data_IF_224140448683
#
_entry.id   IF_224140448683
#
_cell.length_a   1.000
_cell.length_b   1.000
_cell.length_c   1.000
_cell.angle_alpha   90.00
_cell.angle_beta   90.00
_cell.angle_gamma   90.00
#
_symmetry.space_group_name_H-M   'P 1'
#
loop_
_entity.id
_entity.type
_entity.pdbx_description
1 polymer ?
#
# COMPACT_ATOMS: atom_id res chain seq x y z
N UNK A 1 -3.43 2.95 -17.77
CA UNK A 1 -3.46 2.30 -16.87
C UNK A 1 -1.68 1.52 -17.21
N UNK A 2 -0.83 2.19 -16.27
CA UNK A 2 0.72 1.80 -17.08
C UNK A 2 0.71 1.03 -15.90
N UNK A 3 1.04 -0.22 -16.19
CA UNK A 3 1.44 -1.69 -15.25
C UNK A 3 3.19 -1.49 -15.67
N UNK A 4 3.50 -1.44 -14.09
CA UNK A 4 4.72 -1.44 -13.26
C UNK A 4 4.96 -2.56 -13.26
N UNK A 5 5.82 -2.80 -14.34
CA UNK A 5 6.91 -4.24 -14.20
C UNK A 5 7.86 -3.76 -13.19
N UNK A 6 8.04 -4.58 -12.15
CA UNK A 6 8.80 -4.53 -10.95
C UNK A 6 9.60 -5.71 -11.72
N UNK A 7 11.30 -5.11 -11.36
CA UNK A 7 12.31 -6.09 -11.81
C UNK A 7 12.87 -6.55 -13.31
N UNK A 8 13.30 -5.04 -13.97
CA UNK A 8 14.52 -5.81 -14.83
C UNK A 8 15.61 -5.92 -14.18
N UNK A 9 16.50 -7.10 -14.20
CA UNK A 9 17.94 -6.90 -13.22
C UNK A 9 18.45 -6.27 -13.63
N UNK A 10 18.78 -5.11 -12.61
CA UNK A 10 20.00 -4.11 -13.30
C UNK A 10 21.46 -4.79 -13.11
N UNK A 11 21.78 -4.50 -14.88
CA UNK A 11 23.10 -5.07 -15.39
C UNK A 11 24.53 -4.10 -14.20
N UNK A 12 24.77 -5.52 -13.36
CA UNK A 12 26.00 -4.60 -12.43
C UNK A 12 26.77 -5.36 -13.31
N UNK A 13 27.75 -4.33 -13.56
CA UNK A 13 28.55 -3.89 -14.45
C UNK A 13 29.59 -4.63 -13.79
N UNK A 14 30.99 -5.25 -14.19
CA UNK A 14 32.07 -5.80 -13.36
C UNK A 14 33.24 -5.53 -13.18
N UNK A 15 32.70 -4.65 -12.12
CA UNK A 15 33.36 -3.91 -11.19
C UNK A 15 34.28 -4.30 -9.97
N UNK A 16 34.30 -5.87 -9.88
CA UNK A 16 34.36 -6.71 -8.46
C UNK A 16 35.70 -6.93 -9.13
N UNK A 17 36.73 -6.65 -10.03
CA UNK A 17 37.99 -7.58 -9.62
C UNK A 17 39.16 -6.55 -10.08
N UNK A 18 39.55 -5.81 -8.35
CA UNK A 18 40.98 -5.78 -7.92
C UNK A 18 41.09 -6.07 -6.77
N UNK A 19 41.53 -7.32 -6.66
CA UNK A 19 42.05 -8.03 -5.21
C UNK A 19 43.41 -8.77 -5.19
N UNK A 20 44.85 -7.79 -6.53
CA UNK A 20 46.03 -8.34 -6.15
C UNK A 20 46.75 -7.57 -6.15
N UNK A 21 47.05 -7.16 -4.82
CA UNK A 21 48.55 -6.91 -4.50
C UNK A 21 48.63 -7.13 -2.88
N UNK A 22 49.39 -8.50 -2.80
CA UNK A 22 49.91 -8.72 -1.21
C UNK A 22 51.34 -8.83 -1.79
N UNK A 23 52.30 -8.11 -1.08
CA UNK A 23 54.02 -7.90 -1.09
C UNK A 23 53.92 -9.39 -0.33
N UNK A 24 55.41 -9.90 -0.50
CA UNK A 24 56.30 -10.87 -0.12
C UNK A 24 56.61 -10.15 1.55
N UNK A 25 56.46 -10.52 2.78
CA UNK A 25 57.84 -10.62 3.78
C UNK A 25 57.93 -11.24 4.87
N UNK A 26 58.65 -12.16 5.11
CA UNK A 26 59.20 -13.30 6.09
C UNK A 26 58.75 -13.73 7.30
N UNK A 27 58.75 -15.08 7.65
CA UNK A 27 59.54 -15.73 8.81
C UNK A 27 58.04 -15.58 10.17
N UNK A 28 57.45 -16.61 9.86
CA UNK A 28 57.15 -18.13 11.40
C UNK A 28 56.15 -18.50 11.44
N UNK A 29 56.81 -19.97 11.40
CA UNK A 29 56.02 -21.25 11.54
C UNK A 29 54.60 -20.88 11.78
N UNK A 30 54.13 -20.31 13.26
CA UNK A 30 53.12 -20.18 13.64
C UNK A 30 52.04 -18.89 13.35
N UNK A 31 52.72 -18.25 12.48
CA UNK A 31 52.15 -17.33 11.44
C UNK A 31 51.48 -17.63 10.29
N UNK A 32 52.18 -18.64 9.99
CA UNK A 32 51.59 -19.41 8.99
C UNK A 32 50.50 -20.59 8.79
N UNK A 33 50.27 -20.77 9.82
CA UNK A 33 49.28 -21.61 10.08
C UNK A 33 47.87 -20.61 10.26
N UNK A 34 48.14 -19.82 11.04
CA UNK A 34 47.05 -18.93 11.47
C UNK A 34 46.93 -18.49 9.83
N UNK A 35 47.37 -18.12 8.92
CA UNK A 35 47.82 -17.42 7.66
C UNK A 35 46.69 -18.70 6.74
N UNK A 36 47.26 -19.61 6.29
CA UNK A 36 46.60 -20.46 5.89
C UNK A 36 45.02 -20.45 6.20
N UNK A 37 44.70 -21.06 7.66
CA UNK A 37 43.80 -21.22 8.08
C UNK A 37 42.23 -19.67 7.76
N UNK A 38 43.19 -18.22 8.33
CA UNK A 38 42.19 -17.50 7.60
C UNK A 38 42.21 -17.76 5.96
N UNK A 39 43.03 -17.65 5.25
CA UNK A 39 42.57 -17.61 3.79
C UNK A 39 41.69 -18.98 3.28
N UNK A 40 41.28 -19.87 3.95
CA UNK A 40 41.11 -21.19 4.09
C UNK A 40 39.26 -20.54 4.06
N UNK A 41 39.20 -19.72 5.17
CA UNK A 41 37.99 -19.22 6.08
C UNK A 41 37.54 -17.99 4.79
N UNK A 42 38.23 -16.97 4.09
CA UNK A 42 38.14 -16.75 3.69
C UNK A 42 37.46 -17.20 1.82
N UNK A 43 37.82 -18.38 1.78
CA UNK A 43 37.48 -19.11 0.26
C UNK A 43 36.17 -19.49 0.11
N UNK A 44 35.58 -19.75 1.74
CA UNK A 44 34.25 -20.52 2.29
C UNK A 44 33.46 -19.52 2.07
N UNK A 45 33.80 -18.28 2.91
CA UNK A 45 32.95 -16.70 3.21
C UNK A 45 32.64 -16.17 1.26
N UNK A 46 33.62 -16.34 0.63
CA UNK A 46 33.64 -15.79 -0.38
C UNK A 46 32.68 -16.76 -1.62
N UNK A 47 33.06 -18.30 -1.67
CA UNK A 47 32.45 -19.11 -2.16
C UNK A 47 30.86 -19.46 -1.64
N UNK A 48 30.27 -19.34 -0.44
CA UNK A 48 28.95 -19.37 0.03
C UNK A 48 28.34 -18.23 -0.31
N UNK A 49 28.70 -16.91 -0.05
CA UNK A 49 28.44 -15.60 -0.91
C UNK A 49 27.91 -15.39 -2.35
N UNK A 50 28.74 -16.29 -3.17
CA UNK A 50 28.78 -16.43 -4.10
C UNK A 50 27.70 -17.28 -4.74
N UNK A 51 27.37 -18.46 -4.43
CA UNK A 51 26.34 -19.52 -4.12
C UNK A 51 24.55 -18.51 -3.76
N UNK A 52 24.94 -18.35 -2.58
CA UNK A 52 23.77 -17.31 -2.12
C UNK A 52 23.37 -16.31 -3.43
N UNK A 53 24.06 -15.39 -4.01
CA UNK A 53 23.82 -14.03 -5.52
C UNK A 53 23.25 -15.42 -6.51
N UNK A 54 23.74 -16.60 -6.84
CA UNK A 54 23.60 -17.13 -7.60
C UNK A 54 22.26 -17.76 -7.77
N UNK A 55 22.21 -18.38 -6.60
CA UNK A 55 20.60 -18.83 -6.14
C UNK A 55 19.61 -17.75 -6.31
N UNK A 56 20.02 -16.70 -5.89
CA UNK A 56 19.67 -15.19 -5.75
C UNK A 56 19.08 -15.11 -7.10
N UNK A 57 19.51 -14.92 -8.26
CA UNK A 57 19.44 -14.80 -9.36
C UNK A 57 18.62 -15.59 -10.68
N UNK A 58 18.72 -16.64 -10.04
CA UNK A 58 17.84 -18.14 -10.15
C UNK A 58 16.14 -18.25 -9.69
N UNK A 59 15.96 -16.97 -8.63
CA UNK A 59 14.38 -16.80 -8.37
C UNK A 59 14.23 -18.05 -7.04
N UNK A 60 15.51 -18.49 -6.50
CA UNK A 60 15.70 -19.54 -5.30
C UNK A 60 15.67 -18.82 -4.39
N UNK A 61 15.15 -18.22 -3.53
CA UNK A 61 15.45 -17.26 -2.38
C UNK A 61 15.85 -17.75 -1.14
N UNK A 62 14.89 -19.03 -1.24
CA UNK A 62 15.08 -20.06 0.05
C UNK A 62 16.92 -20.42 0.19
N UNK A 63 16.74 -21.16 -0.77
CA UNK A 63 18.52 -21.70 -1.01
C UNK A 63 19.30 -20.23 -1.01
N UNK A 64 19.30 -19.07 -1.11
CA UNK A 64 19.82 -17.95 -1.65
C UNK A 64 20.04 -17.68 -0.06
N UNK A 65 18.99 -18.05 0.98
CA UNK A 65 19.08 -17.18 2.14
C UNK A 65 20.14 -18.22 2.93
N UNK A 66 19.94 -19.85 2.60
CA UNK A 66 20.28 -20.29 3.07
C UNK A 66 22.01 -19.97 3.55
N UNK A 67 22.60 -20.17 1.77
CA UNK A 67 23.93 -20.18 1.67
C UNK A 67 24.67 -18.50 1.90
N UNK A 68 23.56 -17.48 2.03
CA UNK A 68 24.17 -16.07 2.42
C UNK A 68 24.13 -16.33 4.65
N UNK A 69 23.32 -17.38 5.40
CA UNK A 69 23.63 -17.49 6.19
C UNK A 69 24.87 -18.16 6.79
N UNK A 70 25.20 -19.35 6.03
CA UNK A 70 25.98 -19.58 6.10
C UNK A 70 27.66 -18.72 6.39
N UNK A 71 27.61 -18.19 4.93
CA UNK A 71 28.46 -17.08 5.27
C UNK A 71 29.02 -16.13 6.66
N UNK A 72 27.73 -15.69 6.63
CA UNK A 72 27.53 -14.88 7.67
C UNK A 72 28.03 -15.48 9.19
N UNK A 73 27.57 -16.70 9.34
CA UNK A 73 27.74 -17.98 10.32
C UNK A 73 29.62 -17.97 10.59
N UNK A 74 30.05 -17.84 9.70
CA UNK A 74 31.56 -17.55 9.61
C UNK A 74 32.37 -16.24 9.46
N UNK A 75 31.38 -15.52 9.12
CA UNK A 75 31.89 -13.40 9.83
C UNK A 75 30.50 -13.05 9.99
N UNK A 76 30.29 -12.91 10.69
CA UNK A 76 29.35 -11.65 10.68
C UNK A 76 29.12 -10.30 10.86
N UNK A 77 30.55 -10.15 10.63
CA UNK A 77 31.52 -8.76 10.37
C UNK A 77 31.65 -8.20 8.98
N UNK A 78 31.28 -9.28 8.21
CA UNK A 78 31.36 -9.43 6.84
C UNK A 78 30.06 -8.11 6.16
N UNK A 79 29.92 -6.76 6.24
CA UNK A 79 29.11 -6.12 5.83
C UNK A 79 28.76 -5.77 4.58
N UNK A 80 29.06 -6.43 3.12
CA UNK A 80 28.49 -6.81 2.05
C UNK A 80 27.94 -7.95 2.12
N UNK A 81 27.81 -8.87 3.12
CA UNK A 81 27.13 -10.04 3.02
C UNK A 81 25.45 -10.12 3.76
N UNK A 82 25.62 -8.90 4.74
CA UNK A 82 24.61 -8.52 5.41
C UNK A 82 23.83 -7.32 4.25
N UNK A 83 24.23 -6.71 3.71
CA UNK A 83 23.85 -6.02 2.37
C UNK A 83 23.12 -7.41 1.34
N UNK A 84 23.80 -8.10 0.95
CA UNK A 84 23.59 -9.26 0.41
C UNK A 84 21.92 -10.17 0.25
N UNK A 85 22.06 -10.53 2.05
CA UNK A 85 20.99 -10.68 2.79
C UNK A 85 19.95 -10.12 3.01
N UNK A 86 20.35 -8.68 2.82
CA UNK A 86 19.34 -8.26 2.86
C UNK A 86 18.41 -7.81 1.22
N UNK A 87 18.72 -7.73 0.61
CA UNK A 87 18.39 -7.81 -1.02
C UNK A 87 17.79 -9.32 -0.73
N UNK A 88 18.09 -10.31 -0.54
CA UNK A 88 17.55 -11.91 -0.56
C UNK A 88 16.31 -11.65 0.02
N UNK A 89 16.13 -10.88 1.57
CA UNK A 89 14.96 -10.76 2.41
C UNK A 89 13.99 -9.85 1.39
N UNK A 90 14.41 -8.53 0.90
CA UNK A 90 13.47 -7.80 0.35
C UNK A 90 12.64 -8.76 -1.24
N UNK A 91 13.18 -9.77 -1.87
CA UNK A 91 12.77 -10.42 -2.75
C UNK A 91 11.35 -11.34 -2.15
N UNK A 92 12.29 -11.91 -1.17
CA UNK A 92 10.99 -12.65 -0.39
C UNK A 92 9.79 -11.74 0.02
N UNK A 93 9.84 -10.50 -0.18
CA UNK A 93 9.27 -9.18 0.63
C UNK A 93 9.60 -9.23 2.38
N UNK A 94 9.91 -9.96 3.02
CA UNK A 94 10.32 -9.85 4.48
C UNK A 94 11.31 -8.40 4.26
N UNK A 95 10.26 -7.58 4.31
CA UNK A 95 10.88 -6.37 4.21
C UNK A 95 11.53 -5.56 6.09
N UNK A 96 10.87 -6.25 6.56
CA UNK A 96 11.35 -6.29 8.14
C UNK A 96 12.44 -6.30 8.67
N UNK A 97 12.93 -7.77 8.23
CA UNK A 97 14.36 -8.65 8.35
C UNK A 97 14.97 -7.99 7.69
N UNK A 98 15.03 -7.66 6.16
CA UNK A 98 15.96 -6.90 5.44
C UNK A 98 16.34 -5.26 6.00
N UNK A 99 15.30 -4.67 6.69
CA UNK A 99 15.58 -3.26 6.86
C UNK A 99 16.47 -3.35 8.31
N UNK A 100 16.57 -4.35 8.85
CA UNK A 100 17.30 -4.84 10.17
C UNK A 100 19.00 -5.23 9.50
N UNK A 101 19.19 -6.06 8.18
CA UNK A 101 20.12 -6.29 7.34
C UNK A 101 21.04 -5.10 7.30
N UNK A 102 20.11 -4.27 6.23
CA UNK A 102 20.95 -2.76 5.92
C UNK A 102 21.91 -2.31 6.82
N UNK A 103 20.70 -2.18 8.29
CA UNK A 103 21.18 -1.71 9.09
C UNK A 103 22.42 -1.60 9.54
N UNK A 104 22.51 -3.26 9.87
CA UNK A 104 23.56 -4.18 10.17
C UNK A 104 24.88 -4.03 9.30
N UNK A 105 24.49 -3.83 8.07
CA UNK A 105 25.61 -3.50 6.79
C UNK A 105 26.09 -2.18 6.73
N UNK A 106 25.15 -1.20 7.23
CA UNK A 106 25.75 0.26 7.26
C UNK A 106 26.25 0.48 8.79
N UNK A 107 25.99 -0.30 9.86
CA UNK A 107 26.88 -0.08 11.18
C UNK A 107 28.62 -0.95 10.68
N UNK A 108 28.23 -1.77 9.75
CA UNK A 108 29.81 -2.27 9.95
C UNK A 108 30.43 -1.42 9.07
N UNK A 109 30.31 -1.00 7.90
CA UNK A 109 30.68 -0.12 6.83
C UNK A 109 29.51 0.96 5.82
N UNK A 110 29.61 2.18 6.28
CA UNK A 110 28.37 2.88 5.62
C UNK A 110 29.19 2.98 4.05
N UNK A 111 28.10 2.60 3.32
CA UNK A 111 28.38 2.71 1.60
C UNK A 111 27.30 2.99 1.18
N UNK A 112 27.24 4.32 0.32
CA UNK A 112 26.25 4.96 -0.51
C UNK A 112 25.54 4.00 -0.89
N UNK A 113 25.69 2.83 -1.74
CA UNK A 113 25.09 2.02 -2.39
C UNK A 113 24.22 0.96 -1.42
N UNK A 114 24.35 0.80 -0.59
CA UNK A 114 23.83 0.04 0.71
C UNK A 114 22.39 1.04 1.33
N UNK A 115 22.45 2.72 1.34
CA UNK A 115 21.86 3.27 1.31
C UNK A 115 20.66 3.10 0.40
N UNK A 116 21.21 3.60 -0.54
CA UNK A 116 20.14 3.34 -1.93
C UNK A 116 19.14 2.44 -1.88
N UNK A 117 20.20 1.12 -1.55
CA UNK A 117 19.34 -0.30 -1.82
C UNK A 117 18.15 -0.20 -0.72
N UNK A 118 18.43 0.19 0.62
CA UNK A 118 17.60 0.24 1.79
C UNK A 118 16.42 1.62 1.24
N UNK A 119 17.16 2.19 0.98
CA UNK A 119 15.53 3.21 0.26
C UNK A 119 14.83 3.02 -0.80
N UNK A 120 15.24 2.14 -1.77
CA UNK A 120 14.21 1.35 -2.70
C UNK A 120 13.33 0.28 -1.98
N UNK A 121 14.20 -0.28 -1.32
CA UNK A 121 13.34 -1.90 -0.29
C UNK A 121 12.55 -0.82 0.56
N UNK A 122 12.99 0.41 1.36
CA UNK A 122 11.24 0.96 1.91
C UNK A 122 10.73 1.63 1.24
N UNK A 123 10.83 2.23 -0.28
CA UNK A 123 9.86 2.39 -0.73
C UNK A 123 9.12 1.46 -1.76
N UNK A 124 9.57 0.20 -1.76
CA UNK A 124 8.78 -1.12 -2.52
C UNK A 124 7.83 -1.49 -0.95
N UNK A 125 8.29 -1.39 0.02
CA UNK A 125 7.19 -1.62 1.48
C UNK A 125 6.32 -0.60 1.36
N UNK A 126 6.69 0.47 1.52
CA UNK A 126 5.26 1.61 1.22
C UNK A 126 4.44 1.48 0.56
N UNK A 127 5.06 0.95 -0.90
CA UNK A 127 3.48 0.05 -1.71
C UNK A 127 3.09 -0.22 -1.71
N UNK A 128 4.07 -2.24 -0.93
CA UNK A 128 2.59 -2.90 -0.53
C UNK A 128 1.57 -2.37 0.77
N UNK A 129 2.38 -1.62 1.36
CA UNK A 129 1.28 -1.40 3.01
C UNK A 129 0.32 -0.25 2.38
N UNK A 130 0.40 0.53 1.20
CA UNK A 130 -0.36 1.31 0.42
C UNK A 130 -1.61 0.22 -0.06
N UNK A 131 -0.89 -0.79 -0.60
CA UNK A 131 -2.07 -1.97 -1.19
C UNK A 131 -2.31 -2.51 -0.35
N UNK A 132 -2.00 -3.07 0.93
CA UNK A 132 -2.36 -3.96 1.65
C UNK A 132 -3.77 -2.52 2.74
N UNK A 133 -3.59 -1.60 2.63
CA UNK A 133 -4.56 -0.45 3.21
C UNK A 133 -5.80 -0.41 2.35
N UNK A 134 -5.66 -0.90 1.31
CA UNK A 134 -7.47 -0.84 0.55
C UNK A 134 -8.23 -1.89 0.36
N UNK A 135 -7.70 -3.43 1.37
CA UNK A 135 -8.33 -4.23 1.27
C UNK A 135 -9.09 -4.27 3.08
N UNK A 136 -8.43 -3.53 3.72
CA UNK A 136 -9.25 -3.03 5.00
C UNK A 136 -10.29 -2.43 5.47
N UNK A 137 -11.04 -2.84 6.20
CA UNK A 137 -12.18 -1.65 6.45
C UNK A 137 -12.03 -0.43 6.96
N UNK A 138 -10.67 -0.42 7.63
CA UNK A 138 -9.84 1.19 8.32
C UNK A 138 -8.41 1.18 7.67
N UNK A 139 -8.32 1.51 6.20
CA UNK A 139 -6.91 1.42 5.75
C UNK A 139 -5.93 2.21 6.89
N UNK A 140 -6.41 3.31 7.47
CA UNK A 140 -5.80 4.16 7.85
C UNK A 140 -4.06 4.22 8.84
N UNK A 141 -3.78 2.90 9.42
CA UNK A 141 -2.50 2.49 10.45
C UNK A 141 -1.76 2.21 9.19
N UNK A 142 -2.06 1.88 8.18
CA UNK A 142 -1.26 1.18 7.33
C UNK A 142 -1.05 2.14 6.26
N UNK A 143 -1.94 2.85 5.51
CA UNK A 143 -1.47 4.17 5.45
C UNK A 143 -0.71 5.39 5.88
N UNK A 144 -0.30 5.31 7.45
CA UNK A 144 0.59 5.80 8.52
C UNK A 144 1.70 5.58 8.06
N UNK A 145 1.78 3.82 8.45
CA UNK A 145 3.10 2.93 8.23
C UNK A 145 3.90 3.40 6.76
N UNK A 146 3.16 3.45 5.69
CA UNK A 146 3.53 3.48 4.33
C UNK A 146 4.09 4.73 4.23
N UNK A 147 3.87 5.31 5.07
CA UNK A 147 4.26 7.52 4.94
C UNK A 147 5.19 7.23 5.50
N UNK A 148 5.31 6.63 6.99
CA UNK A 148 6.55 6.90 7.70
C UNK A 148 7.99 5.85 6.49
N UNK A 149 7.54 4.83 6.17
CA UNK A 149 8.46 4.13 5.34
C UNK A 149 8.91 4.91 4.20
N UNK A 150 8.28 5.60 3.64
CA UNK A 150 8.98 6.51 2.30
C UNK A 150 9.56 7.70 2.97
N UNK A 151 9.08 8.28 4.15
CA UNK A 151 9.64 9.27 5.11
C UNK A 151 11.02 8.81 5.31
N UNK A 152 11.42 7.89 5.36
CA UNK A 152 12.50 7.09 6.06
C UNK A 152 13.37 7.13 4.50
N UNK A 153 13.05 6.29 3.70
CA UNK A 153 13.45 6.24 2.37
C UNK A 153 13.90 6.83 2.33
N UNK A 154 13.31 8.67 2.24
CA UNK A 154 14.28 9.73 1.37
C UNK A 154 14.96 10.35 2.03
N UNK A 155 14.84 10.07 3.42
CA UNK A 155 16.17 10.67 4.69
C UNK A 155 17.51 9.56 4.65
N UNK A 156 16.80 8.42 3.94
CA UNK A 156 18.37 7.59 3.86
C UNK A 156 19.30 7.90 2.44
N UNK A 157 18.46 8.26 1.78
CA UNK A 157 19.00 9.17 0.40
C UNK A 157 20.75 10.09 0.78
N UNK A 158 21.58 9.49 0.73
CA UNK A 158 22.86 10.35 0.48
C UNK A 158 22.36 11.96 -0.67
N UNK A 159 23.27 12.41 -0.22
CA UNK A 159 23.14 13.95 -1.09
C UNK A 159 23.30 13.67 -2.18
N UNK A 160 24.39 13.36 -2.85
CA UNK A 160 25.12 12.81 -4.11
C UNK A 160 24.41 11.67 -4.76
N UNK A 161 23.32 11.57 -4.42
CA UNK A 161 22.73 9.77 -4.75
C UNK A 161 22.15 10.10 -6.25
N UNK A 162 22.37 8.82 -7.03
CA UNK A 162 21.99 9.13 -8.89
C UNK A 162 20.32 9.10 -8.69
N UNK A 163 19.84 8.24 -7.54
CA UNK A 163 18.41 8.04 -7.57
C UNK A 163 17.35 9.40 -7.61
N UNK A 164 16.44 8.68 -8.47
CA UNK A 164 15.30 9.41 -8.80
C UNK A 164 14.35 9.59 -7.59
N UNK A 165 14.82 10.76 -7.09
CA UNK A 165 14.19 11.60 -5.95
C UNK A 165 12.78 11.50 -6.41
N UNK A 166 12.23 12.31 -7.22
CA UNK A 166 11.22 12.19 -7.99
C UNK A 166 9.85 10.79 -7.88
N UNK A 167 10.73 9.66 -7.34
CA UNK A 167 9.98 8.70 -7.48
C UNK A 167 9.41 8.27 -6.06
N UNK A 168 10.12 9.01 -5.03
CA UNK A 168 9.72 9.11 -3.51
C UNK A 168 8.68 10.10 -3.22
N UNK A 169 8.68 10.75 -4.04
CA UNK A 169 7.75 12.37 -4.25
C UNK A 169 6.56 12.15 -3.95
N UNK A 170 6.49 11.16 -5.41
CA UNK A 170 5.08 10.68 -6.33
C UNK A 170 4.44 9.97 -5.16
N UNK A 171 4.95 8.57 -4.70
CA UNK A 171 4.60 7.88 -3.67
C UNK A 171 4.19 8.56 -2.40
N UNK A 172 4.99 9.78 -1.92
CA UNK A 172 4.62 10.02 -0.90
C UNK A 172 3.11 11.01 -0.88
N UNK A 173 3.10 11.69 -2.47
CA UNK A 173 1.92 12.44 -2.46
C UNK A 173 0.65 11.29 -2.89
N UNK A 174 1.06 10.54 -3.42
CA UNK A 174 -0.10 9.04 -3.76
C UNK A 174 -0.63 8.49 -1.81
N UNK A 175 0.51 8.16 -1.06
CA UNK A 175 0.17 7.93 0.00
C UNK A 175 -0.68 9.22 1.02
N UNK A 176 -0.44 10.38 0.86
CA UNK A 176 -0.97 11.53 1.39
C UNK A 176 -2.64 11.61 0.74
N UNK A 177 -2.78 11.61 -0.37
CA UNK A 177 -4.15 11.70 -1.09
C UNK A 177 -4.77 10.09 -0.52
N UNK A 178 -4.57 8.90 -0.51
CA UNK A 178 -5.40 7.90 0.48
C UNK A 178 -5.47 8.37 1.63
N UNK A 179 -4.38 9.22 2.25
CA UNK A 179 -4.83 9.46 3.50
C UNK A 179 -5.86 10.06 4.31
N UNK A 180 -5.97 11.03 2.90
CA UNK A 180 -6.55 12.00 3.40
C UNK A 180 -8.37 11.70 2.41
N UNK A 181 -8.44 10.93 1.83
CA UNK A 181 -9.48 9.83 1.03
C UNK A 181 -10.41 9.59 2.12
N UNK A 182 -9.74 8.70 2.84
CA UNK A 182 -9.84 7.12 3.93
C UNK A 182 -9.89 7.99 5.06
N UNK A 183 -9.67 9.45 5.50
CA UNK A 183 -9.95 10.28 6.62
C UNK A 183 -11.38 10.79 6.04
N UNK A 184 -11.59 11.15 5.26
CA UNK A 184 -13.34 11.54 4.27
C UNK A 184 -14.18 10.37 4.55
N UNK A 185 -13.76 9.06 4.30
CA UNK A 185 -14.26 8.13 4.51
C UNK A 185 -14.62 7.85 5.60
N UNK A 186 -14.25 7.61 6.46
CA UNK A 186 -14.44 7.49 8.30
C UNK A 186 -15.11 8.39 8.53
N UNK A 187 -14.79 10.16 8.25
CA UNK A 187 -15.87 11.02 8.92
C UNK A 187 -17.04 10.68 8.45
N UNK A 188 -16.99 10.77 7.14
CA UNK A 188 -18.61 10.61 6.32
C UNK A 188 -19.74 9.55 7.17
N UNK A 189 -18.36 8.10 7.23
CA UNK A 189 -19.23 6.55 7.95
C UNK A 189 -19.47 7.00 9.35
N UNK A 190 -18.69 7.83 10.12
CA UNK A 190 -19.26 8.35 11.49
C UNK A 190 -20.47 9.38 11.48
N UNK A 191 -20.60 9.95 10.67
CA UNK A 191 -21.65 10.91 10.23
C UNK A 191 -22.98 10.06 10.14
N UNK A 192 -23.03 8.67 9.52
CA UNK A 192 -24.09 8.43 9.29
C UNK A 192 -24.44 7.40 10.50
N UNK A 193 -23.54 6.78 10.97
CA UNK A 193 -23.48 5.89 12.68
C UNK A 193 -24.78 7.21 13.39
N UNK A 194 -24.93 8.04 13.40
CA UNK A 194 -25.25 9.05 14.15
C UNK A 194 -26.66 8.77 14.01
N UNK A 195 -27.15 8.36 12.68
CA UNK A 195 -28.47 8.75 12.34
C UNK A 195 -29.34 7.21 12.35
N UNK A 196 -30.61 7.06 12.85
CA UNK A 196 -30.68 6.08 12.75
C UNK A 196 -31.55 5.36 11.20
N UNK A 197 -31.53 3.70 11.76
CA UNK A 197 -31.08 3.16 9.82
C UNK A 197 -32.68 3.61 8.97
N UNK A 198 -33.68 4.00 9.65
CA UNK A 198 -35.05 4.25 9.24
C UNK A 198 -35.35 5.67 8.48
N UNK A 199 -34.31 6.47 9.00
CA UNK A 199 -33.95 7.86 8.62
C UNK A 199 -32.96 7.97 7.34
N UNK A 200 -32.36 7.20 7.18
CA UNK A 200 -31.39 7.05 5.76
C UNK A 200 -31.70 6.27 5.02
N UNK A 201 -31.72 6.52 3.37
CA UNK A 201 -31.35 6.06 2.40
C UNK A 201 -30.74 6.27 1.22
N UNK A 202 -30.42 5.14 0.48
CA UNK A 202 -29.17 4.69 -0.95
C UNK A 202 -30.07 5.31 -2.36
N UNK A 203 -29.22 6.63 -2.76
CA UNK A 203 -30.32 7.16 -4.08
C UNK A 203 -29.69 6.27 -5.27
N UNK A 204 -30.37 5.00 -5.93
CA UNK A 204 -29.69 4.84 -7.26
C UNK A 204 -30.25 5.17 -8.09
N UNK A 205 -29.88 4.62 -9.20
CA UNK A 205 -30.39 5.14 -10.99
C UNK A 205 -29.93 6.75 -11.06
N UNK A 206 -29.52 7.45 -10.91
CA UNK A 206 -28.87 8.78 -11.38
C UNK A 206 -28.39 8.84 -12.54
N UNK A 207 -27.67 7.85 -13.31
CA UNK A 207 -27.19 7.80 -14.19
C UNK A 207 -28.07 7.76 -15.50
N UNK A 208 -29.60 7.26 -14.99
CA UNK A 208 -30.09 7.38 -16.14
C UNK A 208 -31.24 8.72 -16.28
N UNK A 209 -30.70 9.45 -15.35
CA UNK A 209 -31.67 10.63 -15.42
C UNK A 209 -30.74 11.91 -15.97
N UNK A 210 -31.10 12.67 -17.11
CA UNK A 210 -29.74 13.11 -17.94
C UNK A 210 -30.15 14.90 -17.18
N UNK A 211 -29.98 14.95 -16.39
CA UNK A 211 -29.87 16.21 -15.02
C UNK A 211 -29.03 17.07 -14.90
N UNK A 212 -28.58 18.23 -14.65
CA UNK A 212 -27.31 18.88 -14.56
C UNK A 212 -27.27 19.48 -13.17
N UNK A 213 -28.15 18.36 -11.74
CA UNK A 213 -27.99 18.85 -10.80
C UNK A 213 -26.70 18.34 -9.88
N UNK A 214 -26.39 18.58 -9.35
CA UNK A 214 -25.32 18.94 -8.68
C UNK A 214 -25.81 19.00 -7.06
N UNK A 215 -25.92 17.55 -6.25
CA UNK A 215 -26.02 17.42 -4.84
C UNK A 215 -24.94 17.91 -4.17
N UNK A 216 -25.62 18.83 -3.11
CA UNK A 216 -24.71 19.54 -2.10
C UNK A 216 -25.23 19.13 -0.93
N UNK A 217 -24.62 18.71 0.23
CA UNK A 217 -25.06 18.33 1.70
C UNK A 217 -26.35 19.53 1.99
N UNK A 218 -27.04 18.83 2.92
CA UNK A 218 -28.72 19.61 2.70
C UNK A 218 -29.52 20.15 2.00
N UNK A 219 -29.23 19.82 0.61
CA UNK A 219 -30.03 20.32 -0.10
C UNK A 219 -31.69 19.15 -0.25
N UNK A 220 -32.36 20.24 -0.44
CA UNK A 220 -33.84 19.45 0.20
C UNK A 220 -34.06 18.35 -0.76
N UNK A 221 -34.54 17.12 -0.53
CA UNK A 221 -35.21 16.66 -1.35
C UNK A 221 -36.66 15.79 -1.38
N UNK A 222 -37.25 15.39 -2.40
CA UNK A 222 -38.55 15.03 -2.22
C UNK A 222 -39.28 13.72 -2.35
N UNK A 223 -39.45 12.80 -1.45
CA UNK A 223 -38.92 11.22 -2.02
C UNK A 223 -41.19 10.94 -1.83
N UNK A 224 -41.18 10.50 -3.19
CA UNK A 224 -43.14 9.64 -3.47
C UNK A 224 -42.89 8.43 -3.77
N UNK A 225 -43.73 7.74 -3.48
CA UNK A 225 -44.49 6.55 -3.41
C UNK A 225 -44.69 6.32 -4.57
N UNK A 226 -44.15 5.34 -5.45
CA UNK A 226 -45.18 4.90 -6.98
C UNK A 226 -45.56 3.47 -6.90
N UNK A 227 -46.77 3.61 -6.43
CA UNK A 227 -47.63 1.65 -6.15
C UNK A 227 -47.81 1.66 -7.72
N UNK A 228 -47.62 2.25 -8.33
CA UNK A 228 -48.28 1.49 -9.52
C UNK A 228 -47.11 1.60 -10.47
N UNK A 229 -45.58 1.53 -10.20
CA UNK A 229 -44.74 1.74 -10.88
C UNK A 229 -44.35 -0.12 -11.34
N UNK A 230 -44.23 -0.10 -12.95
CA UNK A 230 -44.60 -1.62 -13.26
C UNK A 230 -43.40 -2.45 -12.99
N UNK A 231 -41.78 -2.13 -12.32
CA UNK A 231 -40.71 -2.72 -12.37
C UNK A 231 -40.88 -2.96 -10.78
N UNK A 232 -41.11 -1.98 -9.72
CA UNK A 232 -40.69 -2.15 -8.39
C UNK A 232 -42.36 -1.45 -7.65
N UNK A 233 -43.09 -1.94 -6.94
CA UNK A 233 -44.46 -1.72 -6.76
C UNK A 233 -44.12 -0.80 -4.86
N UNK A 234 -42.97 -1.21 -4.11
CA UNK A 234 -42.19 -0.49 -3.36
C UNK A 234 -41.43 0.83 -3.89
N UNK A 235 -41.78 1.24 -5.12
CA UNK A 235 -40.63 2.28 -5.78
C UNK A 235 -40.86 3.63 -5.18
N UNK A 236 -39.66 4.44 -4.80
CA UNK A 236 -39.80 5.86 -3.88
C UNK A 236 -39.10 6.39 -4.80
N UNK A 237 -39.41 7.28 -6.02
CA UNK A 237 -38.72 7.69 -6.43
C UNK A 237 -38.37 9.65 -5.90
N UNK A 238 -37.09 9.81 -6.26
CA UNK A 238 -35.81 10.88 -5.17
C UNK A 238 -36.36 11.83 -5.94
N UNK A 239 -37.20 13.44 -5.97
CA UNK A 239 -36.66 14.64 -6.49
C UNK A 239 -36.01 15.34 -6.03
N UNK A 240 -34.86 16.73 -6.49
CA UNK A 240 -34.50 17.35 -6.34
C UNK A 240 -34.64 18.39 -7.04
N UNK A 241 -34.69 19.75 -7.01
CA UNK A 241 -35.35 20.74 -7.56
C UNK A 241 -36.09 20.65 -8.67
N UNK A 242 -37.50 19.58 -8.15
CA UNK A 242 -38.56 19.55 -8.85
C UNK A 242 -38.68 18.41 -9.98
N UNK A 243 -36.95 18.05 -10.11
CA UNK A 243 -36.43 17.15 -11.51
C UNK A 243 -36.08 15.79 -10.47
N UNK A 244 -36.82 14.39 -11.38
CA UNK A 244 -36.46 12.96 -10.72
C UNK A 244 -35.00 12.86 -10.86
N UNK A 245 -34.12 12.25 -9.77
CA UNK A 245 -32.62 12.02 -9.30
C UNK A 245 -32.69 10.72 -9.50
N UNK A 246 -33.44 10.16 -9.43
CA UNK A 246 -33.23 8.60 -8.89
C UNK A 246 -34.26 8.03 -8.24
N UNK A 247 -33.99 6.62 -7.36
CA UNK A 247 -34.96 5.93 -6.76
C UNK A 247 -34.25 5.88 -5.20
N UNK A 248 -35.14 5.21 -4.05
CA UNK A 248 -34.20 4.96 -2.96
C UNK A 248 -34.56 3.56 -3.19
N UNK A 249 -32.98 2.97 -3.08
CA UNK A 249 -32.60 1.73 -3.64
C UNK A 249 -32.96 0.73 -2.77
N UNK A 250 -33.73 -0.58 -3.50
CA UNK A 250 -34.59 -1.83 -2.89
C UNK A 250 -33.86 -2.30 -2.17
N UNK A 251 -32.89 -3.46 -3.22
CA UNK A 251 -31.68 -4.51 -3.15
C UNK A 251 -30.98 -4.44 -2.00
N UNK A 252 -30.36 -5.26 -1.40
CA UNK A 252 -29.27 -5.27 -0.68
C UNK A 252 -28.49 -4.73 -1.25
N UNK A 253 -27.74 -5.63 -2.29
CA UNK A 253 -26.76 -5.30 -3.49
C UNK A 253 -26.67 -3.53 -4.14
N UNK A 254 -27.80 -2.96 -3.70
CA UNK A 254 -28.02 -1.49 -4.21
C UNK A 254 -27.89 -0.37 -3.25
N UNK A 255 -28.65 -0.88 -1.78
CA UNK A 255 -28.04 -0.28 -0.56
C UNK A 255 -26.76 -0.13 -0.24
N UNK A 256 -26.58 0.79 0.41
CA UNK A 256 -25.69 0.96 1.89
C UNK A 256 -25.87 0.16 3.02
N UNK A 257 -25.32 -0.36 3.30
CA UNK A 257 -25.80 -1.48 4.71
C UNK A 257 -26.67 -0.37 6.16
N UNK A 258 -25.87 0.59 5.84
CA UNK A 258 -26.73 1.71 6.69
C UNK A 258 -28.53 2.38 6.65
N UNK A 259 -28.57 2.08 5.71
CA UNK A 259 -29.78 2.78 4.76
C UNK A 259 -30.93 1.67 4.94
N UNK A 260 -32.27 2.21 4.18
CA UNK A 260 -33.26 1.58 4.67
C UNK A 260 -33.52 1.23 2.92
N UNK A 261 -34.38 0.22 2.84
CA UNK A 261 -34.37 -0.14 1.44
C UNK A 261 -36.26 0.74 1.07
N UNK A 262 -36.33 0.92 -0.33
CA UNK A 262 -37.52 1.19 -0.17
C UNK A 262 -39.22 0.33 0.27
N UNK A 263 -38.80 -0.69 0.48
CA UNK A 263 -40.03 -1.33 1.04
C UNK A 263 -39.79 -1.32 2.63
N UNK A 264 -38.53 -1.39 3.13
CA UNK A 264 -38.69 -0.86 4.58
C UNK A 264 -39.29 0.06 4.92
N UNK A 265 -39.17 1.69 3.98
CA UNK A 265 -39.47 2.56 4.33
C UNK A 265 -41.20 2.72 3.79
N UNK A 266 -42.09 1.84 3.08
CA UNK A 266 -43.01 2.39 2.73
C UNK A 266 -44.14 2.50 3.87
N UNK A 267 -44.32 1.88 4.80
CA UNK A 267 -45.03 2.01 6.17
C UNK A 267 -44.33 3.37 7.41
N UNK A 268 -43.20 3.63 7.04
CA UNK A 268 -42.34 4.71 7.46
C UNK A 268 -42.69 6.21 7.57
N UNK A 269 -43.17 6.45 6.10
CA UNK A 269 -43.11 7.60 5.64
C UNK A 269 -44.50 7.68 4.84
N UNK A 270 -44.94 8.91 4.96
CA UNK A 270 -46.24 9.50 4.09
C UNK A 270 -46.54 8.97 2.42
N UNK A 271 -46.97 9.14 1.55
CA UNK A 271 -47.09 8.88 0.07
C UNK A 271 -46.15 10.12 -0.81
N UNK A 272 -45.79 11.42 0.10
CA UNK A 272 -45.20 12.27 -0.24
C UNK A 272 -44.21 12.56 1.42
N UNK A 273 -43.15 12.37 1.35
CA UNK A 273 -42.26 12.90 2.12
C UNK A 273 -41.29 13.55 1.93
N UNK A 274 -40.71 14.47 2.78
CA UNK A 274 -39.46 15.34 2.93
C UNK A 274 -38.00 14.85 3.31
N UNK A 275 -36.90 15.06 2.61
CA UNK A 275 -35.65 14.49 3.07
C UNK A 275 -34.90 16.01 2.32
N UNK A 276 -33.26 15.28 2.49
CA UNK A 276 -32.02 15.85 2.34
C UNK A 276 -30.83 14.96 1.88
N UNK A 277 -30.55 15.67 0.79
CA UNK A 277 -29.29 15.25 0.63
C UNK A 277 -27.91 15.20 1.97
N UNK A 278 -27.79 13.83 2.15
CA UNK A 278 -26.87 14.38 3.31
C UNK A 278 -25.26 14.24 2.96
N UNK A 279 -24.57 13.07 1.44
CA UNK A 279 -23.43 13.02 1.27
C UNK A 279 -23.50 11.92 -0.18
N UNK A 280 -22.05 12.09 -0.35
CA UNK A 280 -21.57 10.45 -1.19
C UNK A 280 -20.67 10.30 -0.33
N UNK A 281 -20.97 8.81 0.06
CA UNK A 281 -20.04 7.96 0.16
C UNK A 281 -19.25 7.02 -1.01
N UNK A 282 -18.23 7.75 -0.51
CA UNK A 282 -16.82 6.72 -1.46
C UNK A 282 -15.96 6.34 -0.48
N UNK A 283 -15.76 5.36 -1.41
CA UNK A 283 -14.23 4.48 -0.73
C UNK A 283 -13.97 3.24 -1.93
N UNK A 284 -13.01 4.02 -2.87
CA UNK A 284 -12.25 3.48 -4.17
C UNK A 284 -13.11 3.16 -5.16
N UNK A 285 -13.48 1.70 -5.96
CA UNK A 285 -14.14 1.29 -6.59
C UNK A 285 -15.38 0.85 -6.07
N UNK A 286 -15.49 0.19 -4.47
CA UNK A 286 -16.63 -0.75 -4.51
C UNK A 286 -17.38 0.22 -3.42
N UNK A 287 -17.22 1.01 -2.99
CA UNK A 287 -18.29 1.71 -2.15
C UNK A 287 -18.48 3.39 -3.14
N UNK A 288 -19.54 3.45 -3.73
CA UNK A 288 -20.04 4.61 -4.04
C UNK A 288 -21.67 4.96 -4.43
N UNK A 289 -22.07 5.74 -2.95
CA UNK A 289 -23.63 5.66 -2.78
C UNK A 289 -23.54 6.89 -2.77
N UNK A 290 -24.66 7.25 -2.97
CA UNK A 290 -25.23 8.70 -2.80
C UNK A 290 -26.62 8.21 -1.37
N UNK A 291 -26.06 9.46 -0.34
CA UNK A 291 -27.15 9.07 1.04
C UNK A 291 -27.70 10.36 0.44
N UNK A 292 -29.32 9.96 1.24
CA UNK A 292 -30.08 11.29 1.95
C UNK A 292 -30.69 10.73 3.18
N UNK A 293 -31.07 11.70 3.75
CA UNK A 293 -32.07 11.63 5.03
C UNK A 293 -33.53 11.98 4.65
N UNK A 294 -34.67 11.27 5.61
CA UNK A 294 -35.92 11.16 5.44
C UNK A 294 -35.74 12.73 6.81
N UNK A 295 -36.68 13.52 6.47
CA UNK A 295 -37.07 15.00 7.51
C UNK A 295 -38.06 14.53 8.16
N UNK A 296 -38.98 14.72 9.28
CA UNK A 296 -39.29 14.40 9.90
C UNK A 296 -40.24 16.36 10.05
#
# INVERSE_FOLDING_TARGET
>A
MNEWHIGDPVDWGDGWMDAQNWGHGHDDEKEHHKGIEVDLTTRKINEYSKKAWNHYMEFQEEEALHYINLALDLNDRHANNWNRKAIILEGMKRYAESEKCYNKSLELSPQKLVYENKARMLLSWSHQLLEESKELPNGLNKLKEAENKIIKAMNALPGDSEEDINKYLRMRDSINFYIDYENKFQRNLETLKGYDKFELFTIKGRKFYRNNITLTSGMPLKLVKEPDNEFDKDAIAVYAKNEKIGYVANKDYTKYELTSSASELQDKIEDIAQGSYLLYLDRYADIQFHIGRIVK
#
